data_IF_553193099080
#
_entry.id   IF_553193099080
#
_cell.length_a   1.000
_cell.length_b   1.000
_cell.length_c   1.000
_cell.angle_alpha   90.00
_cell.angle_beta   90.00
_cell.angle_gamma   90.00
#
_symmetry.space_group_name_H-M   'P 1'
#
loop_
_entity.id
_entity.type
_entity.pdbx_description
1 polymer ?
#
# COMPACT_ATOMS: atom_id res chain seq x y z
N UNK A 1 38.47 21.39 -19.38
CA UNK A 1 37.13 21.95 -18.21
C UNK A 1 35.81 22.28 -19.26
N UNK A 2 35.24 21.62 -20.01
CA UNK A 2 33.97 22.14 -20.73
C UNK A 2 33.26 21.73 -19.86
N UNK A 3 31.75 22.71 -19.88
CA UNK A 3 30.98 23.06 -19.09
C UNK A 3 29.55 22.41 -20.29
N UNK A 4 29.37 21.21 -20.53
CA UNK A 4 28.02 21.11 -21.40
C UNK A 4 26.63 21.87 -20.93
N UNK A 5 26.54 22.86 -21.92
CA UNK A 5 24.96 24.07 -21.57
C UNK A 5 23.42 23.30 -22.12
N UNK A 6 23.45 22.20 -22.48
CA UNK A 6 22.38 21.76 -23.00
C UNK A 6 21.67 20.40 -21.98
N UNK A 7 21.10 21.42 -21.49
CA UNK A 7 19.98 21.44 -20.11
C UNK A 7 18.70 21.39 -21.06
N UNK A 8 17.80 20.67 -21.68
CA UNK A 8 16.74 21.16 -22.12
C UNK A 8 15.65 21.35 -21.13
N UNK A 9 14.59 22.21 -22.06
CA UNK A 9 13.30 22.57 -20.83
C UNK A 9 12.76 21.62 -20.85
N UNK A 10 12.51 21.05 -19.40
CA UNK A 10 11.78 20.28 -18.52
C UNK A 10 10.43 20.69 -18.98
N UNK A 11 9.48 19.98 -19.44
CA UNK A 11 8.06 19.93 -20.12
C UNK A 11 7.70 20.28 -18.34
N UNK A 12 6.93 21.24 -18.29
CA UNK A 12 5.99 21.30 -16.82
C UNK A 12 5.03 19.94 -16.97
N UNK A 13 5.30 19.18 -15.44
CA UNK A 13 4.25 18.21 -15.59
C UNK A 13 2.86 18.48 -14.98
N UNK A 14 2.22 18.24 -16.20
CA UNK A 14 0.79 17.80 -16.31
C UNK A 14 -0.28 17.74 -15.22
N UNK A 15 -1.17 17.93 -14.72
CA UNK A 15 -1.66 17.53 -13.51
C UNK A 15 -2.73 16.21 -13.83
N UNK A 16 -1.64 15.29 -13.40
CA UNK A 16 -2.67 14.09 -13.49
C UNK A 16 -4.08 14.32 -13.30
N UNK A 17 -5.01 14.05 -14.13
CA UNK A 17 -6.34 14.13 -13.53
C UNK A 17 -6.88 12.59 -13.41
N UNK A 18 -8.07 12.64 -12.56
CA UNK A 18 -8.01 11.11 -12.08
C UNK A 18 -8.80 10.70 -13.46
N UNK A 19 -8.26 9.54 -14.11
CA UNK A 19 -8.30 8.37 -15.27
C UNK A 19 -10.05 8.01 -14.62
N UNK A 20 -11.24 8.21 -15.03
CA UNK A 20 -12.26 7.53 -15.06
C UNK A 20 -12.41 6.75 -16.52
N UNK A 21 -12.44 5.25 -16.23
CA UNK A 21 -12.46 4.27 -16.83
C UNK A 21 -13.43 3.98 -17.61
N UNK A 22 -13.87 4.09 -18.88
CA UNK A 22 -14.87 4.11 -19.50
C UNK A 22 -15.77 2.59 -19.55
N UNK A 23 -17.11 1.51 -19.38
CA UNK A 23 -17.25 0.49 -19.05
C UNK A 23 -16.58 -0.60 -20.37
N UNK A 24 -16.57 0.13 -21.46
CA UNK A 24 -15.77 -0.44 -22.36
C UNK A 24 -14.20 -0.69 -22.41
N UNK A 25 -13.41 0.12 -21.68
CA UNK A 25 -12.29 0.22 -20.70
C UNK A 25 -11.97 -0.56 -19.71
N UNK A 26 -12.90 -0.83 -18.94
CA UNK A 26 -12.92 -1.94 -17.55
C UNK A 26 -12.50 -3.31 -18.44
N UNK A 27 -14.12 -3.36 -19.40
CA UNK A 27 -14.34 -4.68 -20.21
C UNK A 27 -12.97 -5.28 -21.03
N UNK A 28 -12.30 -4.65 -21.91
CA UNK A 28 -11.05 -4.27 -22.35
C UNK A 28 -10.27 -5.33 -21.53
N UNK A 29 -9.74 -4.19 -20.62
CA UNK A 29 -8.80 -4.58 -19.49
C UNK A 29 -9.09 -5.84 -18.43
N UNK A 30 -10.35 -6.56 -18.40
CA UNK A 30 -10.82 -7.73 -18.04
C UNK A 30 -10.11 -8.82 -18.63
N UNK A 31 -10.67 -8.61 -19.96
CA UNK A 31 -10.38 -10.02 -21.27
C UNK A 31 -8.99 -9.86 -21.46
N UNK A 32 -8.41 -8.60 -21.39
CA UNK A 32 -6.58 -9.06 -21.44
C UNK A 32 -6.29 -9.73 -20.11
N UNK A 33 -6.72 -9.64 -18.54
CA UNK A 33 -6.25 -9.96 -17.82
C UNK A 33 -6.71 -11.49 -17.64
N UNK A 34 -7.87 -12.25 -18.16
CA UNK A 34 -8.63 -12.99 -17.94
C UNK A 34 -7.63 -13.87 -19.31
N UNK A 35 -7.29 -13.43 -20.15
CA UNK A 35 -6.29 -13.93 -21.46
C UNK A 35 -5.00 -14.49 -20.73
N UNK A 36 -4.00 -13.35 -19.49
CA UNK A 36 -3.13 -13.76 -19.26
C UNK A 36 -3.45 -14.58 -18.05
N UNK A 37 -4.57 -14.67 -17.32
CA UNK A 37 -4.84 -15.87 -16.43
C UNK A 37 -4.56 -17.37 -16.93
N UNK A 38 -5.23 -17.25 -18.27
CA UNK A 38 -5.48 -18.48 -19.35
C UNK A 38 -4.24 -19.14 -19.31
N UNK A 39 -3.22 -17.84 -19.86
CA UNK A 39 -1.67 -18.39 -20.34
C UNK A 39 -1.13 -18.49 -18.94
N UNK A 40 -1.08 -17.95 -17.73
CA UNK A 40 -0.81 -18.40 -16.83
C UNK A 40 -0.94 -19.70 -15.99
N UNK A 41 -2.18 -20.36 -16.39
CA UNK A 41 -2.62 -21.24 -16.15
C UNK A 41 -1.90 -22.43 -17.03
N UNK A 42 -1.84 -22.09 -18.58
CA UNK A 42 -1.31 -23.28 -18.86
C UNK A 42 0.22 -23.62 -18.60
N UNK A 43 1.16 -22.33 -18.59
CA UNK A 43 2.66 -22.36 -18.17
C UNK A 43 2.53 -23.32 -16.45
N UNK A 44 2.01 -23.36 -15.99
CA UNK A 44 1.69 -23.43 -14.43
C UNK A 44 1.56 -25.04 -14.53
N UNK A 45 0.49 -25.45 -15.37
CA UNK A 45 0.26 -27.16 -16.17
C UNK A 45 1.69 -27.51 -16.34
N UNK A 46 2.15 -26.70 -17.56
CA UNK A 46 3.54 -27.39 -18.21
C UNK A 46 4.26 -27.50 -17.18
N UNK A 47 4.88 -26.46 -16.23
CA UNK A 47 6.32 -26.44 -15.57
C UNK A 47 5.67 -27.90 -14.37
N UNK A 48 4.65 -27.79 -13.93
CA UNK A 48 4.08 -29.35 -13.30
C UNK A 48 4.43 -30.33 -13.96
N UNK A 49 3.96 -30.84 -14.91
CA UNK A 49 4.39 -31.73 -15.71
C UNK A 49 5.85 -31.84 -15.75
N UNK A 50 7.04 -31.24 -16.11
CA UNK A 50 8.42 -31.22 -16.08
C UNK A 50 8.84 -31.05 -14.75
N UNK A 51 8.19 -30.70 -13.48
CA UNK A 51 8.61 -30.85 -12.56
C UNK A 51 8.47 -32.72 -12.19
N UNK A 52 7.32 -33.08 -12.78
CA UNK A 52 6.93 -34.41 -12.05
C UNK A 52 7.71 -35.20 -13.28
N UNK A 53 8.37 -35.23 -14.34
CA UNK A 53 9.83 -35.65 -15.27
C UNK A 53 10.90 -35.31 -14.43
N UNK A 54 11.21 -34.54 -13.71
CA UNK A 54 12.49 -33.81 -13.36
C UNK A 54 12.37 -34.96 -12.01
N UNK A 55 11.23 -34.81 -11.28
CA UNK A 55 11.22 -35.56 -10.06
C UNK A 55 11.95 -37.27 -10.06
N UNK A 56 11.29 -37.90 -11.15
CA UNK A 56 11.13 -39.22 -11.70
C UNK A 56 12.41 -39.12 -12.19
N UNK A 57 13.31 -38.54 -13.05
CA UNK A 57 14.95 -38.55 -13.47
C UNK A 57 15.54 -38.28 -12.54
N UNK A 58 15.48 -37.29 -11.04
CA UNK A 58 16.21 -37.84 -10.10
C UNK A 58 16.06 -38.83 -9.40
N UNK A 59 15.02 -39.49 -9.47
CA UNK A 59 14.67 -40.49 -8.58
C UNK A 59 15.30 -41.92 -9.72
N UNK A 60 15.88 -42.29 -10.84
CA UNK A 60 16.33 -42.67 -11.06
C UNK A 60 18.00 -43.18 -11.11
N UNK A 61 17.86 -41.73 -11.01
CA UNK A 61 19.57 -41.66 -10.98
C UNK A 61 20.19 -41.70 -9.97
N UNK A 62 19.56 -41.56 -8.77
CA UNK A 62 19.32 -41.93 -7.33
C UNK A 62 19.31 -43.22 -7.31
N UNK A 63 18.31 -44.14 -7.90
CA UNK A 63 18.42 -45.83 -8.08
C UNK A 63 19.96 -46.37 -8.79
N UNK A 64 19.94 -45.78 -9.39
CA UNK A 64 21.71 -46.22 -10.29
C UNK A 64 22.45 -45.85 -9.78
N UNK A 65 22.16 -44.47 -8.55
CA UNK A 65 23.98 -44.86 -8.03
C UNK A 65 23.95 -45.36 -6.71
N UNK A 66 23.00 -45.92 -6.27
CA UNK A 66 22.53 -47.00 -5.52
C UNK A 66 22.94 -48.32 -5.07
N UNK A 67 22.63 -48.70 -6.39
CA UNK A 67 22.75 -50.07 -7.29
C UNK A 67 24.64 -49.78 -7.50
N UNK A 68 24.99 -48.90 -7.90
CA UNK A 68 26.22 -48.60 -8.33
C UNK A 68 27.32 -49.02 -6.63
N UNK A 69 26.89 -48.61 -5.90
CA UNK A 69 27.08 -48.02 -4.81
C UNK A 69 27.03 -49.19 -3.38
N UNK A 70 26.22 -50.29 -3.59
CA UNK A 70 25.70 -51.30 -3.27
C UNK A 70 26.67 -52.56 -2.53
N UNK A 71 27.87 -52.44 -3.27
CA UNK A 71 29.11 -53.29 -2.52
C UNK A 71 29.92 -53.16 -2.07
N UNK A 72 30.02 -51.43 -1.55
CA UNK A 72 30.67 -50.46 -1.15
C UNK A 72 30.43 -49.89 -0.14
N UNK A 73 30.20 -50.62 1.26
CA UNK A 73 29.45 -50.02 2.60
C UNK A 73 30.39 -48.56 2.98
N UNK A 74 31.27 -48.48 2.83
CA UNK A 74 31.73 -46.41 3.08
C UNK A 74 30.94 -45.63 2.23
N UNK A 75 30.84 -46.10 0.93
CA UNK A 75 30.22 -45.45 -0.12
C UNK A 75 28.53 -45.29 0.08
N UNK A 76 28.31 -45.87 0.47
CA UNK A 76 26.66 -46.55 0.88
C UNK A 76 26.51 -45.65 2.17
N UNK A 77 27.35 -45.98 3.08
CA UNK A 77 26.66 -44.79 4.26
C UNK A 77 27.07 -43.56 3.59
N UNK A 78 27.89 -42.61 3.08
CA UNK A 78 28.15 -41.59 2.68
C UNK A 78 26.81 -41.22 2.21
N UNK A 79 26.42 -41.59 0.87
CA UNK A 79 24.89 -41.29 0.26
C UNK A 79 23.94 -41.32 1.12
N UNK A 80 23.50 -42.57 2.18
CA UNK A 80 22.66 -42.03 2.65
C UNK A 80 23.09 -41.09 3.85
N UNK A 81 24.06 -41.07 4.53
CA UNK A 81 24.60 -39.66 5.07
C UNK A 81 24.01 -38.34 4.70
N UNK A 82 24.13 -38.20 2.99
CA UNK A 82 24.23 -37.29 1.74
C UNK A 82 22.46 -37.07 1.96
N UNK A 83 21.70 -37.98 1.34
CA UNK A 83 20.21 -37.74 1.77
C UNK A 83 19.94 -37.43 3.28
N UNK A 84 20.27 -37.87 4.08
CA UNK A 84 19.54 -37.57 5.09
C UNK A 84 19.66 -36.12 5.48
N UNK A 85 20.93 -35.42 5.31
CA UNK A 85 21.24 -33.93 5.26
C UNK A 85 20.06 -33.08 4.55
N UNK A 86 20.49 -33.68 3.39
CA UNK A 86 19.71 -32.85 1.65
C UNK A 86 17.50 -33.04 2.71
N UNK A 87 16.83 -34.31 3.05
CA UNK A 87 15.80 -34.06 3.76
C UNK A 87 15.87 -33.07 4.87
N UNK A 88 16.60 -33.10 5.85
CA UNK A 88 16.90 -31.91 6.80
C UNK A 88 16.93 -30.45 6.41
N UNK A 89 17.49 -30.30 5.05
CA UNK A 89 17.74 -28.81 4.19
C UNK A 89 16.27 -28.75 3.58
N UNK A 90 15.66 -29.25 3.19
CA UNK A 90 14.18 -29.14 2.46
C UNK A 90 13.47 -28.84 3.72
N UNK A 91 13.38 -29.49 4.58
CA UNK A 91 12.19 -29.27 6.08
C UNK A 91 12.76 -28.24 6.53
N UNK A 92 13.91 -27.56 6.64
CA UNK A 92 14.20 -26.05 7.37
C UNK A 92 13.83 -25.21 5.70
N UNK A 93 13.66 -25.46 4.95
CA UNK A 93 13.26 -24.31 3.90
C UNK A 93 11.83 -24.53 4.23
N UNK A 94 10.80 -25.15 4.27
CA UNK A 94 9.84 -25.67 4.12
C UNK A 94 8.96 -25.00 5.22
N UNK A 95 9.95 -25.19 6.73
CA UNK A 95 9.60 -24.54 7.97
C UNK A 95 9.78 -23.12 8.01
N UNK A 96 10.90 -22.39 7.35
CA UNK A 96 11.04 -20.80 6.86
C UNK A 96 10.22 -20.24 6.31
N UNK A 97 9.56 -21.28 5.19
CA UNK A 97 8.59 -20.53 4.43
C UNK A 97 7.57 -20.77 4.58
N UNK A 98 6.78 -21.77 5.76
CA UNK A 98 5.70 -21.38 6.44
C UNK A 98 6.12 -20.91 7.74
N UNK A 99 7.00 -19.84 8.18
CA UNK A 99 7.30 -19.31 9.13
C UNK A 99 6.91 -17.85 8.53
N UNK A 100 7.38 -17.52 7.15
CA UNK A 100 6.59 -16.16 6.35
C UNK A 100 5.86 -15.98 6.47
N UNK A 101 4.69 -16.98 6.10
CA UNK A 101 3.43 -16.77 6.31
C UNK A 101 2.75 -16.66 7.50
N UNK A 102 3.33 -17.45 8.89
CA UNK A 102 2.92 -16.94 9.43
C UNK A 102 2.82 -15.23 10.26
N UNK A 103 4.55 -14.71 9.76
CA UNK A 103 4.73 -13.35 9.87
C UNK A 103 3.84 -12.82 9.75
N UNK A 104 3.30 -12.93 7.84
CA UNK A 104 2.68 -12.25 7.17
C UNK A 104 1.32 -12.21 7.23
N UNK A 105 0.50 -13.41 8.06
CA UNK A 105 -0.79 -13.54 9.24
C UNK A 105 -0.55 -12.52 10.02
N UNK A 106 0.32 -12.37 11.16
CA UNK A 106 0.35 -12.25 12.22
C UNK A 106 0.30 -10.26 12.15
N UNK A 107 1.08 -9.65 11.16
CA UNK A 107 1.13 -8.53 10.35
C UNK A 107 0.04 -7.75 9.84
N UNK A 108 -1.04 -8.97 9.13
CA UNK A 108 -2.21 -8.32 8.97
C UNK A 108 -3.28 -8.73 9.68
N UNK A 109 -3.05 -9.40 11.16
CA UNK A 109 -3.87 -9.40 12.50
C UNK A 109 -3.35 -8.33 13.58
N UNK A 110 -2.02 -8.20 13.34
CA UNK A 110 -1.87 -6.85 13.88
C UNK A 110 -2.28 -5.56 13.37
N UNK A 111 -2.34 -5.18 12.11
CA UNK A 111 -3.05 -3.98 11.53
C UNK A 111 -4.93 -4.13 11.36
N UNK A 112 -5.31 -5.43 11.62
CA UNK A 112 -6.66 -5.31 11.85
C UNK A 112 -6.87 -4.90 13.41
N UNK A 113 -6.17 -5.61 14.32
CA UNK A 113 -6.70 -5.33 15.52
C UNK A 113 -6.72 -3.61 16.01
N UNK A 114 -5.28 -3.12 15.48
CA UNK A 114 -5.04 -1.88 15.67
C UNK A 114 -6.21 -0.79 15.25
N UNK A 115 -6.43 -1.40 13.70
CA UNK A 115 -7.95 -0.90 13.62
C UNK A 115 -9.15 -0.57 14.30
N UNK A 116 -9.27 -1.63 14.63
CA UNK A 116 -10.40 -2.21 15.87
C UNK A 116 -10.18 -1.21 17.15
N UNK A 117 -9.14 -1.16 17.57
CA UNK A 117 -8.87 -0.33 18.60
C UNK A 117 -9.21 1.26 18.23
N UNK A 118 -8.40 1.61 17.40
CA UNK A 118 -8.24 3.51 16.89
C UNK A 118 -9.91 3.34 16.21
N UNK A 119 -10.95 2.46 16.06
CA UNK A 119 -12.56 2.81 16.17
C UNK A 119 -13.01 2.83 16.94
N UNK A 120 -12.49 2.04 18.01
CA UNK A 120 -13.14 1.96 19.60
C UNK A 120 -12.70 2.88 20.18
N UNK A 121 -11.83 3.44 20.22
CA UNK A 121 -10.96 5.04 20.76
C UNK A 121 -12.12 6.24 20.44
N UNK A 122 -11.95 6.10 18.72
CA UNK A 122 -12.86 7.44 18.08
C UNK A 122 -13.96 7.28 18.65
N UNK A 123 -15.03 5.86 18.75
CA UNK A 123 -16.04 6.04 19.30
C UNK A 123 -16.49 6.55 20.84
N UNK A 124 -15.33 6.01 21.37
CA UNK A 124 -15.45 6.70 22.72
C UNK A 124 -15.07 8.23 23.07
N UNK A 125 -14.32 8.45 22.66
CA UNK A 125 -13.96 10.06 22.93
C UNK A 125 -15.04 11.06 22.16
N UNK A 126 -15.55 10.54 20.60
CA UNK A 126 -16.55 10.78 20.14
C UNK A 126 -17.97 11.67 21.00
N UNK A 127 -18.47 10.32 21.66
CA UNK A 127 -19.23 10.18 22.79
C UNK A 127 -18.95 11.16 23.54
N UNK A 128 -17.93 10.91 24.64
CA UNK A 128 -17.26 12.05 25.60
C UNK A 128 -17.57 13.65 25.01
N UNK A 129 -16.86 13.78 23.88
CA UNK A 129 -16.44 15.02 23.29
C UNK A 129 -17.39 15.66 22.41
N UNK A 130 -18.77 14.45 22.09
CA UNK A 130 -19.84 15.24 20.98
C UNK A 130 -19.24 15.78 19.93
N UNK A 131 -18.18 14.48 19.15
CA UNK A 131 -17.66 14.75 18.12
C UNK A 131 -18.19 13.35 17.06
N UNK A 132 -18.06 13.99 15.60
CA UNK A 132 -18.44 12.54 14.73
C UNK A 132 -16.94 11.92 14.96
N UNK A 133 -17.25 10.18 15.30
CA UNK A 133 -15.90 9.71 15.45
C UNK A 133 -15.63 9.44 14.06
N UNK A 134 -16.52 9.54 13.00
CA UNK A 134 -15.99 9.08 11.55
C UNK A 134 -14.51 10.43 11.21
N UNK A 135 -14.46 11.38 11.96
CA UNK A 135 -13.93 13.10 11.57
C UNK A 135 -12.52 12.53 12.39
N UNK A 136 -12.83 11.65 13.39
CA UNK A 136 -11.90 12.01 14.48
C UNK A 136 -11.12 10.48 13.88
N UNK A 137 -11.71 9.66 13.07
CA UNK A 137 -10.61 8.51 12.02
C UNK A 137 -10.07 8.92 11.38
N UNK A 138 -10.30 10.28 10.40
CA UNK A 138 -10.70 10.59 9.27
C UNK A 138 -9.44 11.53 9.64
N UNK A 139 -9.20 12.43 10.38
CA UNK A 139 -8.05 13.35 10.92
C UNK A 139 -7.36 13.27 12.00
N UNK A 140 -7.65 12.40 13.43
CA UNK A 140 -7.07 12.07 14.23
C UNK A 140 -5.79 10.93 13.83
N UNK A 141 -5.12 11.21 14.70
CA UNK A 141 -4.09 10.49 14.87
C UNK A 141 -3.92 9.19 14.63
N UNK A 142 -2.87 7.82 14.77
CA UNK A 142 -2.52 6.96 15.29
C UNK A 142 -2.95 6.49 16.23
N UNK A 143 -2.75 7.45 17.37
CA UNK A 143 -2.88 7.37 19.14
C UNK A 143 -3.87 8.19 19.83
N UNK A 144 -4.61 7.42 20.17
CA UNK A 144 -5.31 7.83 21.27
C UNK A 144 -4.97 9.61 21.88
N UNK A 145 -3.81 9.90 22.42
CA UNK A 145 -3.66 11.63 22.81
C UNK A 145 -3.83 12.27 21.55
N UNK A 146 -4.00 12.25 19.90
CA UNK A 146 -3.74 12.75 18.70
C UNK A 146 -5.21 12.74 18.59
N UNK A 147 -5.67 12.03 18.59
CA UNK A 147 -7.31 12.12 18.44
C UNK A 147 -8.16 12.54 19.31
N UNK A 148 -7.67 12.69 20.88
CA UNK A 148 -8.50 13.19 21.98
C UNK A 148 -8.01 15.10 21.78
N UNK A 149 -6.66 15.29 21.10
CA UNK A 149 -6.69 16.54 20.97
C UNK A 149 -7.53 17.92 20.15
N UNK A 150 -7.33 16.82 18.80
CA UNK A 150 -8.40 16.97 17.67
C UNK A 150 -10.07 16.87 18.16
N UNK A 151 -10.38 16.15 18.89
CA UNK A 151 -11.59 16.20 19.34
C UNK A 151 -11.92 17.42 20.38
N UNK A 152 -11.10 17.93 21.28
CA UNK A 152 -10.73 19.10 21.66
C UNK A 152 -10.76 20.49 21.07
N UNK A 153 -10.11 20.26 19.82
CA UNK A 153 -10.13 21.25 19.10
C UNK A 153 -11.64 21.15 18.24
N UNK A 154 -12.42 19.95 17.87
CA UNK A 154 -13.63 19.87 17.04
C UNK A 154 -14.79 20.13 17.92
N UNK A 155 -14.74 20.29 19.18
CA UNK A 155 -15.76 19.97 20.27
C UNK A 155 -16.78 21.42 20.12
N UNK A 156 -17.35 21.32 19.65
CA UNK A 156 -18.46 22.38 19.44
C UNK A 156 -19.15 22.98 20.60
N UNK A 157 -18.67 24.21 20.78
CA UNK A 157 -18.62 24.57 22.43
C UNK A 157 -20.89 24.44 21.72
N UNK A 158 -21.41 23.91 22.62
CA UNK A 158 -22.63 24.31 22.84
C UNK A 158 -23.92 23.94 21.41
N UNK A 159 -24.55 23.21 21.18
CA UNK A 159 -26.06 22.88 21.28
C UNK A 159 -26.74 22.93 20.33
N UNK A 160 -26.33 23.75 18.21
CA UNK A 160 -26.58 23.46 17.57
C UNK A 160 -27.32 22.37 16.98
N UNK A 161 -28.68 21.71 16.72
CA UNK A 161 -28.70 20.94 15.90
C UNK A 161 -27.99 20.35 14.60
N UNK A 162 -27.83 19.48 14.17
CA UNK A 162 -27.17 19.24 12.56
C UNK A 162 -28.16 19.83 11.59
N UNK A 163 -27.43 20.95 11.03
CA UNK A 163 -28.08 21.31 10.23
C UNK A 163 -28.24 20.78 8.97
N UNK A 164 -29.59 20.36 8.61
CA UNK A 164 -30.21 19.83 7.46
C UNK A 164 -29.32 20.33 6.27
N UNK A 165 -29.12 19.41 5.45
CA UNK A 165 -28.11 20.16 4.09
C UNK A 165 -28.93 21.50 3.73
N UNK A 166 -28.14 22.77 3.68
CA UNK A 166 -28.11 23.59 2.71
C UNK A 166 -27.45 22.83 1.63
N UNK A 167 -27.91 22.93 0.05
CA UNK A 167 -27.19 22.14 -0.80
C UNK A 167 -25.78 22.81 -1.28
N UNK A 168 -25.11 22.73 -1.67
CA UNK A 168 -23.95 23.43 -2.28
C UNK A 168 -24.15 24.19 -2.79
N UNK A 169 -24.05 25.72 -2.66
CA UNK A 169 -23.84 26.64 -3.68
C UNK A 169 -23.78 25.70 -5.28
N UNK A 170 -24.78 25.92 -6.66
CA UNK A 170 -24.21 25.90 -7.81
C UNK A 170 -23.05 26.15 -8.04
N UNK A 171 -22.04 25.59 -8.63
CA UNK A 171 -20.55 26.01 -9.45
C UNK A 171 -21.25 27.22 -10.89
N UNK A 172 -21.87 28.04 -10.92
CA UNK A 172 -22.18 28.87 -11.89
C UNK A 172 -21.96 30.54 -10.92
N UNK A 173 -21.13 30.81 -11.61
CA UNK A 173 -20.73 32.71 -11.72
C UNK A 173 -21.43 33.38 -10.73
N UNK A 174 -20.17 33.80 -9.66
CA UNK A 174 -19.66 34.83 -9.61
C UNK A 174 -18.31 34.76 -9.16
N UNK A 175 -17.10 35.76 -9.98
CA UNK A 175 -16.60 36.62 -9.85
C UNK A 175 -15.77 36.76 -9.04
N UNK A 176 -14.76 37.81 -9.59
CA UNK A 176 -13.74 37.37 -8.77
C UNK A 176 -12.95 38.07 -7.63
N UNK A 177 -12.17 37.45 -6.70
CA UNK A 177 -11.43 37.59 -5.51
C UNK A 177 -10.71 36.25 -4.98
N UNK A 178 -9.63 36.57 -5.44
CA UNK A 178 -8.24 35.87 -5.15
C UNK A 178 -7.47 36.45 -3.91
N UNK A 179 -8.08 35.00 -2.68
CA UNK A 179 -7.53 34.88 -1.31
C UNK A 179 -6.17 34.92 -1.56
N UNK A 180 -5.32 36.27 -0.66
CA UNK A 180 -3.94 36.23 -0.15
C UNK A 180 -3.65 35.31 0.58
N UNK A 181 -3.32 34.13 0.96
CA UNK A 181 -2.36 33.23 1.67
C UNK A 181 -1.57 34.41 2.71
N UNK A 182 -1.73 34.28 4.30
CA UNK A 182 -0.25 34.58 4.71
C UNK A 182 0.93 34.15 5.19
N UNK A 183 2.17 34.31 5.57
CA UNK A 183 2.96 33.92 5.70
C UNK A 183 2.84 32.45 6.89
N UNK A 184 2.59 33.31 8.02
CA UNK A 184 2.29 32.26 8.88
C UNK A 184 1.27 31.34 8.85
N UNK A 185 -0.30 31.29 7.83
CA UNK A 185 -0.47 30.27 7.61
C UNK A 185 0.01 29.29 6.51
N UNK A 186 0.74 29.59 6.12
CA UNK A 186 2.16 28.80 4.98
C UNK A 186 2.84 27.79 5.77
N UNK A 187 3.24 28.52 7.12
CA UNK A 187 4.43 27.69 8.05
C UNK A 187 3.31 27.03 9.15
N UNK A 188 2.25 27.28 9.00
CA UNK A 188 1.75 26.44 10.00
C UNK A 188 1.26 25.25 9.19
N UNK A 189 0.96 25.06 8.14
CA UNK A 189 0.52 24.06 6.86
C UNK A 189 1.58 22.88 7.28
N UNK A 190 0.13 21.49 7.31
CA UNK A 190 1.21 20.72 7.31
C UNK A 190 1.50 19.83 5.80
N UNK A 191 2.09 18.90 6.01
CA UNK A 191 3.17 18.53 4.55
C UNK A 191 1.81 18.17 3.22
N UNK A 192 0.55 17.81 3.90
CA UNK A 192 -0.43 17.30 2.95
C UNK A 192 -1.15 18.63 2.66
N UNK A 193 -1.40 19.36 3.67
CA UNK A 193 -2.53 20.60 2.98
C UNK A 193 -1.71 21.50 2.28
N UNK A 194 -0.11 22.15 2.60
CA UNK A 194 0.53 22.59 2.07
C UNK A 194 0.80 22.13 0.28
N UNK A 195 1.06 20.32 0.56
CA UNK A 195 0.65 19.77 -0.71
C UNK A 195 -0.42 20.34 -1.41
N UNK A 196 -1.83 20.00 -1.47
CA UNK A 196 -3.10 20.48 -1.39
C UNK A 196 -3.36 21.89 -2.25
N UNK A 197 -2.67 22.88 -1.10
CA UNK A 197 -2.70 24.14 -1.79
C UNK A 197 -1.44 24.46 -2.67
N UNK A 198 -0.43 23.79 -2.51
CA UNK A 198 0.43 24.67 -3.40
C UNK A 198 0.52 25.24 -4.35
N UNK A 199 -0.57 24.77 -5.68
CA UNK A 199 -0.35 25.57 -6.44
C UNK A 199 -1.17 27.17 -6.31
N UNK A 200 -2.17 27.40 -5.38
CA UNK A 200 -2.94 28.41 -5.00
C UNK A 200 -1.82 29.71 -4.27
N UNK A 201 -1.04 28.89 -3.30
CA UNK A 201 0.05 29.52 -2.56
C UNK A 201 0.85 30.06 -3.54
N UNK A 202 1.58 28.93 -4.61
CA UNK A 202 2.73 29.53 -6.14
C UNK A 202 2.14 31.02 -5.92
N UNK A 203 0.77 30.16 -6.77
CA UNK A 203 -0.09 32.06 -7.40
C UNK A 203 0.01 32.74 -6.52
N UNK A 204 -0.32 32.96 -5.37
CA UNK A 204 -0.25 33.89 -4.33
C UNK A 204 1.00 34.81 -4.35
N UNK A 205 2.07 33.80 -4.15
CA UNK A 205 3.89 34.66 -3.94
C UNK A 205 4.14 35.11 -5.40
N UNK A 206 3.59 34.49 -6.72
CA UNK A 206 4.11 35.29 -8.13
C UNK A 206 2.88 36.60 -7.88
N UNK A 207 2.04 36.72 -7.42
CA UNK A 207 1.57 38.03 -7.80
C UNK A 207 1.83 39.32 -6.51
N UNK A 208 2.67 38.74 -6.06
CA UNK A 208 3.15 39.97 -4.33
C UNK A 208 1.40 39.77 -3.42
N UNK A 209 1.06 38.71 -2.98
CA UNK A 209 -0.41 38.53 -2.42
C UNK A 209 -0.10 37.65 -1.33
N UNK A 210 1.15 37.26 -0.78
CA UNK A 210 1.50 36.75 0.44
C UNK A 210 1.53 38.40 1.11
N UNK A 211 0.43 38.21 2.13
CA UNK A 211 0.81 39.13 3.25
C UNK A 211 1.81 38.99 4.32
N UNK A 212 2.49 39.62 4.90
CA UNK A 212 3.36 39.10 5.65
C UNK A 212 2.82 39.11 7.38
#
# INVERSE_FOLDING_TARGET
>A
MEVNKDALPGTPGQPSTPQTFTEEQVAARHSKLDTQIGQQGKTIERNNVELTRLKETIKRQDDETRELVQGQPDALATLEARRKLERTNEELRDALAAGETKEAELAALRQQVGGTERERTAAALGTELKVDPKQLLQFGGATEETMRELAGSLRTTDGSPPLQGTPPPDPGTSSGGGGAFTVEQIQGMSSEEYAKNKAAIQEAQRGDRIRQ
#
